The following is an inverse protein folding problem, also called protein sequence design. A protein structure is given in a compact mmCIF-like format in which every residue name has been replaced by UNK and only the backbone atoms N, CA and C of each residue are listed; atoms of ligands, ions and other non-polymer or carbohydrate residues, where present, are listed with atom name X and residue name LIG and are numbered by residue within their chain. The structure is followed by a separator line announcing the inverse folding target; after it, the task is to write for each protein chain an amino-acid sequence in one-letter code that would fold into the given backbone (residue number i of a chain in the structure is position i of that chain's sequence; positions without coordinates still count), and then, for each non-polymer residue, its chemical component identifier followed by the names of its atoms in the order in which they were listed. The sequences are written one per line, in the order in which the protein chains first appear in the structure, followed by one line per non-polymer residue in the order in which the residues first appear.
data_IF_395134234088
#
_entry.id   IF_395134234088
#
_cell.length_a   1.000
_cell.length_b   1.000
_cell.length_c   1.000
_cell.angle_alpha   90.00
_cell.angle_beta   90.00
_cell.angle_gamma   90.00
#
_symmetry.space_group_name_H-M   'P 1'
#
loop_
_entity.id
_entity.type
_entity.pdbx_description
1 polymer ?
#
# COMPACT_ATOMS: atom_id res chain seq x y z
N UNK A 1 -18.23 10.78 -12.94
CA UNK A 1 -17.74 12.50 -12.64
C UNK A 1 -16.86 12.80 -13.64
N UNK A 2 -16.42 14.11 -13.16
CA UNK A 2 -15.64 15.15 -13.24
C UNK A 2 -14.43 14.59 -12.81
N UNK A 3 -13.02 14.79 -12.88
CA UNK A 3 -12.20 15.08 -11.91
C UNK A 3 -11.74 15.90 -11.35
N UNK A 4 -11.58 15.94 -9.96
CA UNK A 4 -11.12 16.44 -8.48
C UNK A 4 -12.89 16.25 -8.28
N UNK A 5 -14.22 15.65 -8.71
CA UNK A 5 -15.29 15.55 -7.88
C UNK A 5 -15.71 14.67 -7.68
N UNK A 6 -15.15 13.45 -6.71
CA UNK A 6 -15.87 12.27 -6.45
C UNK A 6 -17.46 12.22 -5.75
N UNK A 7 -17.64 11.45 -4.97
CA UNK A 7 -18.74 11.24 -4.46
C UNK A 7 -18.48 12.15 -3.44
N UNK A 8 -17.56 11.64 -2.47
CA UNK A 8 -16.95 12.27 -1.41
C UNK A 8 -16.75 14.04 -1.69
N UNK A 9 -17.60 15.23 -1.11
CA UNK A 9 -16.72 16.37 -0.97
C UNK A 9 -15.41 16.70 -0.70
N UNK A 10 -14.63 17.49 -1.44
CA UNK A 10 -13.55 17.79 -1.27
C UNK A 10 -13.29 19.00 -1.16
N UNK A 11 -13.23 19.97 0.16
CA UNK A 11 -12.55 21.18 0.16
C UNK A 11 -11.04 21.69 -0.40
N UNK A 12 -10.84 21.57 -1.45
CA UNK A 12 -9.50 21.86 -2.23
C UNK A 12 -8.86 23.37 -1.58
N UNK A 13 -9.81 24.20 -1.16
CA UNK A 13 -9.09 25.55 -0.46
C UNK A 13 -8.77 24.97 0.78
N UNK A 14 -9.79 24.35 2.28
CA UNK A 14 -8.91 23.92 3.26
C UNK A 14 -7.92 23.33 3.28
N UNK A 15 -8.44 21.80 2.65
CA UNK A 15 -6.99 21.09 2.35
C UNK A 15 -5.71 21.17 2.11
N UNK A 16 -4.33 20.99 3.07
CA UNK A 16 -3.20 21.41 2.95
C UNK A 16 -2.19 19.97 2.78
N UNK A 17 -1.18 20.27 2.37
CA UNK A 17 -0.16 18.99 2.18
C UNK A 17 0.04 18.57 3.28
N UNK A 18 -0.05 17.28 4.03
CA UNK A 18 0.58 16.99 5.67
C UNK A 18 1.48 16.22 5.78
N UNK A 19 2.08 16.87 6.75
CA UNK A 19 3.21 16.17 6.94
C UNK A 19 2.27 14.14 7.52
N UNK A 20 3.52 13.12 7.49
CA UNK A 20 3.05 12.09 7.97
C UNK A 20 3.33 11.93 9.23
N UNK A 21 2.65 12.17 10.32
CA UNK A 21 3.05 12.32 11.64
C UNK A 21 1.85 12.76 12.30
N UNK A 22 0.67 12.59 12.20
CA UNK A 22 -0.49 12.91 12.47
C UNK A 22 -1.06 11.90 13.68
N UNK A 23 -0.69 10.30 13.05
CA UNK A 23 -1.23 9.42 14.16
C UNK A 23 -0.35 9.21 15.57
N UNK A 24 -0.97 9.58 17.12
CA UNK A 24 -0.21 8.99 17.88
C UNK A 24 -0.62 7.52 18.17
N UNK A 25 0.34 6.75 17.72
CA UNK A 25 1.11 5.67 18.63
C UNK A 25 -0.06 5.56 19.58
N UNK A 26 -0.76 4.11 19.97
CA UNK A 26 -0.74 4.33 21.75
C UNK A 26 0.58 3.88 22.09
N UNK A 27 1.19 3.86 23.85
CA UNK A 27 2.21 3.34 24.15
C UNK A 27 2.06 1.66 23.71
N UNK A 28 3.01 1.19 22.75
CA UNK A 28 3.04 0.04 22.40
C UNK A 28 3.21 -0.72 23.54
N UNK A 29 2.45 -1.86 23.54
CA UNK A 29 2.56 -3.25 24.71
C UNK A 29 3.40 -3.43 24.38
N UNK A 30 4.16 -4.34 25.70
CA UNK A 30 4.50 -5.21 24.95
C UNK A 30 4.25 -6.80 25.11
N UNK A 31 5.54 -8.16 24.63
CA UNK A 31 5.14 -9.35 24.70
C UNK A 31 4.60 -9.46 26.22
N UNK A 32 5.02 -9.53 27.31
CA UNK A 32 5.22 -10.07 28.69
C UNK A 32 4.02 -9.21 28.96
N UNK A 33 3.33 -7.68 28.53
CA UNK A 33 1.56 -7.23 28.69
C UNK A 33 0.72 -8.16 27.90
N UNK A 34 0.84 -9.10 26.81
CA UNK A 34 -0.13 -9.95 26.52
C UNK A 34 0.16 -11.21 27.13
N UNK A 35 1.31 -11.82 27.22
CA UNK A 35 0.76 -12.90 28.08
C UNK A 35 0.41 -12.70 29.60
N UNK A 36 0.41 -11.70 29.93
CA UNK A 36 0.33 -11.42 31.89
C UNK A 36 -1.71 -11.40 31.40
N UNK A 37 -2.01 -11.22 30.46
CA UNK A 37 -3.46 -10.84 29.82
C UNK A 37 -4.09 -12.18 29.45
N UNK A 38 -3.28 -13.01 29.35
CA UNK A 38 -3.58 -14.54 28.74
C UNK A 38 -4.13 -14.42 27.28
N UNK A 39 -4.09 -13.17 26.81
CA UNK A 39 -3.65 -12.99 24.81
C UNK A 39 -2.52 -14.14 24.58
N UNK A 40 -3.08 -15.07 23.56
CA UNK A 40 -2.24 -15.99 22.81
C UNK A 40 -1.95 -15.19 21.41
N UNK A 41 -1.00 -15.69 20.69
CA UNK A 41 -0.53 -15.24 19.51
C UNK A 41 0.44 -13.81 19.83
N UNK A 42 1.82 -14.81 19.65
CA UNK A 42 2.74 -13.83 19.86
C UNK A 42 3.41 -12.58 18.68
N UNK A 43 2.81 -12.52 17.72
CA UNK A 43 3.19 -11.98 16.28
C UNK A 43 2.92 -10.36 16.54
N UNK A 44 2.30 -9.79 16.30
CA UNK A 44 2.09 -8.32 16.13
C UNK A 44 1.58 -7.62 17.33
N UNK A 45 2.21 -6.83 18.28
CA UNK A 45 1.93 -6.20 19.69
C UNK A 45 1.62 -4.68 19.58
N UNK A 46 2.06 -4.31 18.10
CA UNK A 46 1.88 -2.86 17.71
C UNK A 46 0.87 -2.32 17.83
N UNK A 47 -0.27 -3.04 17.54
CA UNK A 47 -1.59 -2.81 16.39
C UNK A 47 -3.19 -2.45 18.06
N UNK A 48 -2.83 -3.66 18.58
CA UNK A 48 -4.11 -3.03 19.73
C UNK A 48 -3.22 -3.32 20.92
N UNK A 49 -3.91 -3.26 21.45
CA UNK A 49 -3.57 -3.19 23.56
C UNK A 49 -4.22 -4.76 23.65
N UNK A 50 -3.66 -5.01 25.02
CA UNK A 50 -4.24 -6.87 25.62
C UNK A 50 -6.23 -6.87 25.73
N UNK A 51 -6.34 -5.39 26.03
CA UNK A 51 -7.81 -5.70 26.43
C UNK A 51 -8.87 -5.61 24.63
N UNK A 52 -8.47 -5.10 23.62
CA UNK A 52 -9.03 -4.66 22.75
C UNK A 52 -8.44 -6.10 21.65
N UNK A 53 -7.49 -6.82 22.20
CA UNK A 53 -7.48 -8.53 21.66
C UNK A 53 -8.20 -9.38 22.43
N UNK A 54 -8.44 -9.34 23.44
CA UNK A 54 -9.88 -9.97 24.18
C UNK A 54 -10.93 -9.76 23.50
N UNK A 55 -11.22 -8.44 23.43
CA UNK A 55 -12.83 -8.01 22.27
C UNK A 55 -12.92 -8.72 21.19
N UNK A 56 -11.93 -8.94 20.66
CA UNK A 56 -11.22 -10.03 19.23
C UNK A 56 -11.91 -11.28 19.49
N UNK A 57 -11.13 -11.67 20.63
CA UNK A 57 -11.48 -13.40 20.94
C UNK A 57 -13.02 -13.06 21.35
N UNK A 58 -13.66 -11.91 22.01
CA UNK A 58 -15.18 -12.79 22.52
C UNK A 58 -15.51 -12.60 21.13
N UNK A 59 -15.30 -11.64 20.10
CA UNK A 59 -16.12 -11.31 18.85
C UNK A 59 -15.94 -12.84 18.19
N UNK A 60 -14.86 -13.52 18.10
CA UNK A 60 -14.65 -13.97 17.71
C UNK A 60 -15.07 -15.92 17.72
N UNK A 61 -15.34 -16.15 18.73
CA UNK A 61 -16.04 -17.14 19.50
C UNK A 61 -17.65 -16.93 19.15
N UNK A 62 -18.23 -15.58 19.48
CA UNK A 62 -19.28 -15.64 19.38
C UNK A 62 -20.14 -15.84 17.25
N UNK A 63 -19.41 -14.68 16.68
CA UNK A 63 -19.28 -14.92 15.36
C UNK A 63 -19.23 -15.94 14.74
N UNK A 64 -18.17 -16.80 15.22
CA UNK A 64 -17.73 -18.22 13.80
C UNK A 64 -17.73 -19.14 15.11
N UNK A 65 -19.35 -20.40 14.99
CA UNK A 65 -19.02 -21.54 16.21
C UNK A 65 -18.09 -22.14 15.91
N UNK A 66 -17.56 -22.86 16.73
CA UNK A 66 -16.06 -24.00 16.84
C UNK A 66 -14.86 -23.12 15.94
N UNK A 67 -14.91 -21.60 16.17
CA UNK A 67 -13.38 -21.23 16.02
C UNK A 67 -12.77 -21.30 17.34
N UNK A 68 -11.41 -21.86 16.63
CA UNK A 68 -10.17 -22.01 17.83
C UNK A 68 -9.41 -21.03 17.82
N UNK A 69 -8.80 -20.07 19.09
CA UNK A 69 -7.89 -19.33 18.93
C UNK A 69 -6.23 -19.73 18.37
N UNK A 70 -6.66 -20.99 18.72
CA UNK A 70 -5.09 -21.73 18.64
C UNK A 70 -3.91 -20.91 18.88
N UNK A 71 -2.57 -21.69 18.63
CA UNK A 71 -1.62 -20.98 19.53
C UNK A 71 -1.04 -19.60 18.61
N UNK A 72 -1.61 -19.45 17.76
CA UNK A 72 -1.27 -18.22 16.76
C UNK A 72 -2.18 -16.57 17.21
N UNK A 73 -3.25 -17.35 17.95
CA UNK A 73 -4.55 -16.30 18.34
C UNK A 73 -5.40 -15.85 16.77
N UNK A 74 -5.33 -16.43 15.88
CA UNK A 74 -5.73 -16.37 14.56
C UNK A 74 -6.50 -17.18 14.05
N UNK A 75 -6.85 -18.22 14.35
CA UNK A 75 -7.43 -19.81 14.02
C UNK A 75 -6.93 -20.88 14.29
N UNK A 76 -7.24 -22.13 14.16
CA UNK A 76 -6.80 -22.97 13.68
C UNK A 76 -5.14 -23.28 13.35
N UNK A 77 -4.82 -24.29 13.74
CA UNK A 77 -2.99 -24.62 13.12
C UNK A 77 -2.79 -24.46 11.65
N UNK A 78 -3.67 -25.06 10.81
CA UNK A 78 -3.83 -24.41 9.44
C UNK A 78 -4.25 -23.31 8.67
N UNK A 79 -4.80 -22.36 9.51
CA UNK A 79 -4.74 -20.67 9.44
C UNK A 79 -3.71 -20.34 9.96
N UNK A 80 -3.33 -20.80 10.74
CA UNK A 80 -2.32 -20.02 11.86
C UNK A 80 -0.57 -20.82 10.55
N UNK A 81 -0.70 -21.57 9.97
CA UNK A 81 0.63 -22.35 8.86
C UNK A 81 0.49 -21.41 7.93
N UNK A 82 -0.85 -21.27 7.47
CA UNK A 82 -0.96 -20.11 5.83
C UNK A 82 -0.59 -19.09 6.27
N UNK A 83 -1.12 -18.42 7.84
CA UNK A 83 -0.70 -17.29 8.12
C UNK A 83 0.90 -16.53 7.70
N UNK A 84 1.61 -17.46 8.56
CA UNK A 84 2.91 -17.43 8.93
C UNK A 84 3.52 -17.82 7.46
N UNK A 85 3.32 -18.52 6.24
CA UNK A 85 3.40 -18.66 4.96
C UNK A 85 3.42 -17.56 3.99
N UNK A 86 2.33 -16.96 4.26
CA UNK A 86 1.95 -15.66 3.70
C UNK A 86 2.63 -14.51 3.67
N UNK A 87 3.12 -14.36 5.13
CA UNK A 87 4.08 -13.31 5.73
C UNK A 87 5.58 -13.23 5.06
N UNK A 88 5.86 -14.39 4.40
CA UNK A 88 7.33 -13.97 3.67
C UNK A 88 6.84 -12.98 2.44
N UNK A 89 8.55 -11.97 2.63
CA UNK A 89 8.22 -10.98 2.02
C UNK A 89 7.42 -9.99 1.99
N UNK A 90 6.17 -10.16 3.19
CA UNK A 90 4.92 -9.24 3.15
C UNK A 90 5.72 -8.10 3.42
N UNK A 91 5.13 -7.00 2.42
CA UNK A 91 4.89 -5.34 2.70
C UNK A 91 6.41 -4.81 1.63
N UNK A 92 6.97 -6.12 0.90
CA UNK A 92 8.39 -5.94 0.81
C UNK A 92 9.54 -5.76 1.59
N UNK A 93 9.29 -6.33 3.08
CA UNK A 93 10.60 -6.74 3.62
C UNK A 93 11.39 -7.79 3.37
N UNK A 94 12.29 -7.94 3.93
CA UNK A 94 13.73 -8.63 3.67
C UNK A 94 13.26 -9.21 4.93
N UNK A 95 13.49 -10.85 4.92
CA UNK A 95 13.61 -11.91 5.37
C UNK A 95 14.42 -11.47 6.48
N UNK A 96 14.29 -11.14 8.11
CA UNK A 96 14.91 -11.25 9.50
C UNK A 96 15.84 -12.52 8.82
N UNK A 97 15.44 -13.63 10.06
CA UNK A 97 16.29 -14.75 10.15
C UNK A 97 15.56 -15.85 8.76
N UNK A 98 16.62 -15.59 7.91
CA UNK A 98 16.14 -17.38 7.32
C UNK A 98 17.62 -18.13 7.09
N UNK A 99 16.57 -19.50 6.52
CA UNK A 99 17.47 -20.76 6.34
C UNK A 99 17.67 -20.47 4.76
N UNK A 100 19.51 -20.24 4.71
CA UNK A 100 20.19 -20.24 3.07
C UNK A 100 21.67 -21.21 3.72
N UNK A 101 21.42 -21.64 2.40
CA UNK A 101 22.81 -22.99 1.67
C UNK A 101 23.36 -23.36 3.40
N UNK A 102 22.76 -24.20 4.50
CA UNK A 102 23.13 -24.63 5.93
C UNK A 102 23.06 -23.77 6.77
N UNK A 103 22.86 -22.80 6.67
CA UNK A 103 22.63 -21.88 7.66
C UNK A 103 21.85 -20.77 8.19
N UNK A 104 21.64 -20.36 8.84
CA UNK A 104 20.36 -19.48 9.37
C UNK A 104 21.11 -17.97 9.42
N UNK A 105 20.60 -16.76 7.99
CA UNK A 105 21.13 -15.62 8.30
C UNK A 105 20.11 -14.33 8.14
N UNK A 106 20.85 -13.52 8.82
CA UNK A 106 19.83 -12.49 9.08
C UNK A 106 20.07 -11.26 7.11
N UNK A 107 18.97 -11.60 6.74
CA UNK A 107 19.39 -11.28 5.32
C UNK A 107 18.89 -9.89 4.63
N UNK A 108 17.92 -9.32 6.07
CA UNK A 108 17.89 -8.08 6.02
C UNK A 108 18.75 -6.87 6.67
N UNK A 109 19.59 -7.77 7.83
CA UNK A 109 20.52 -6.81 8.20
C UNK A 109 21.72 -6.96 7.60
N UNK A 110 22.25 -7.88 6.39
CA UNK A 110 23.44 -7.96 6.05
C UNK A 110 23.04 -6.94 4.62
N UNK A 111 21.75 -6.58 4.28
CA UNK A 111 21.79 -5.46 3.50
C UNK A 111 21.71 -4.43 4.02
N UNK A 112 21.65 -4.14 4.62
CA UNK A 112 21.02 -2.96 5.44
C UNK A 112 23.11 -2.68 5.96
N UNK A 113 23.72 -3.32 6.27
CA UNK A 113 25.11 -3.43 6.75
C UNK A 113 25.86 -3.15 5.42
N UNK A 114 25.58 -3.60 4.03
CA UNK A 114 25.75 -3.22 2.95
C UNK A 114 25.04 -2.28 2.39
N UNK A 115 25.11 -1.36 3.37
CA UNK A 115 24.20 0.26 2.55
C UNK A 115 22.98 0.18 2.09
N UNK A 116 22.08 -0.96 1.81
CA UNK A 116 20.97 -0.88 1.67
C UNK A 116 19.42 -0.59 3.12
N UNK A 117 18.64 -1.11 2.28
CA UNK A 117 17.33 -0.49 3.08
C UNK A 117 16.63 -1.78 3.29
N UNK A 118 15.69 -2.05 4.47
CA UNK A 118 15.06 -2.88 4.94
C UNK A 118 14.23 -3.57 4.31
N UNK A 119 13.77 -2.83 3.18
CA UNK A 119 12.85 -3.53 1.63
C UNK A 119 13.61 -3.37 0.37
N UNK A 120 13.02 -4.20 -0.21
CA UNK A 120 13.29 -4.46 -1.31
C UNK A 120 12.81 -3.82 -2.63
N UNK A 121 11.79 -2.84 -1.77
CA UNK A 121 11.09 -1.92 -2.49
C UNK A 121 11.22 -0.95 -2.08
N UNK A 122 11.52 0.41 -3.76
CA UNK A 122 12.26 1.73 -3.02
C UNK A 122 11.68 2.57 -3.83
N UNK A 123 12.28 3.97 -3.82
CA UNK A 123 11.37 5.38 -4.34
C UNK A 123 11.84 5.03 -5.69
N UNK A 124 13.11 4.61 -6.28
CA UNK A 124 13.70 4.66 -7.42
C UNK A 124 13.29 3.04 -8.47
N UNK A 125 12.90 2.12 -6.98
CA UNK A 125 12.50 0.93 -8.10
C UNK A 125 13.80 0.20 -8.00
N UNK A 126 14.36 -1.04 -8.15
CA UNK A 126 15.49 -2.16 -8.50
C UNK A 126 16.60 -1.87 -9.51
N UNK A 127 16.26 -1.22 -10.69
CA UNK A 127 16.95 -0.81 -11.71
C UNK A 127 17.89 -2.23 -12.01
N UNK A 128 17.42 -3.16 -11.88
CA UNK A 128 18.54 -4.44 -11.99
C UNK A 128 18.40 -4.97 -13.03
N UNK A 129 17.42 -4.78 -13.87
CA UNK A 129 17.21 -5.65 -15.52
C UNK A 129 17.03 -4.36 -16.64
N UNK A 130 16.04 -3.64 -16.10
CA UNK A 130 16.00 -2.85 -17.09
C UNK A 130 16.83 -1.70 -17.90
N UNK A 131 17.36 -2.12 -18.95
CA UNK A 131 18.28 -1.13 -19.93
C UNK A 131 17.12 0.28 -20.56
N UNK A 132 17.70 0.85 -20.46
CA UNK A 132 16.88 2.43 -20.14
C UNK A 132 17.20 2.60 -22.33
N UNK A 133 16.00 2.51 -23.02
CA UNK A 133 16.14 2.25 -24.88
C UNK A 133 17.41 3.46 -25.20
N UNK A 134 17.45 4.79 -24.28
CA UNK A 134 18.38 5.81 -24.62
C UNK A 134 19.91 5.22 -23.80
N UNK A 135 20.03 4.66 -22.98
CA UNK A 135 21.74 4.15 -22.68
C UNK A 135 22.14 3.57 -23.68
N UNK A 136 21.38 2.74 -24.88
CA UNK A 136 21.86 2.26 -26.00
C UNK A 136 21.44 2.77 -26.91
N UNK A 137 21.46 4.45 -27.15
CA UNK A 137 21.24 4.87 -28.41
C UNK A 137 19.64 4.84 -28.79
N UNK A 138 18.70 3.62 -28.27
CA UNK A 138 17.61 3.73 -29.07
C UNK A 138 16.54 4.67 -28.44
N UNK A 139 15.18 5.28 -29.40
CA UNK A 139 14.39 6.19 -28.97
C UNK A 139 13.44 5.35 -27.93
N UNK A 140 12.91 6.02 -27.08
CA UNK A 140 11.83 5.93 -25.96
C UNK A 140 10.29 5.32 -26.76
N UNK A 141 9.48 4.52 -26.15
CA UNK A 141 8.05 4.10 -26.55
C UNK A 141 7.80 5.47 -26.63
N UNK A 142 6.80 5.25 -27.93
CA UNK A 142 5.94 6.53 -28.23
C UNK A 142 4.64 5.96 -28.68
N UNK A 143 3.76 6.66 -27.59
CA UNK A 143 2.42 6.47 -27.73
C UNK A 143 1.48 7.74 -27.21
N UNK A 144 0.53 7.35 -27.50
CA UNK A 144 -0.94 8.48 -27.17
C UNK A 144 -1.10 8.45 -25.96
N UNK A 145 -1.65 9.61 -25.07
CA UNK A 145 -2.23 9.18 -23.72
C UNK A 145 -2.65 8.61 -23.40
N UNK A 146 -3.94 7.91 -24.26
CA UNK A 146 -4.58 6.98 -24.12
C UNK A 146 -4.34 5.48 -24.40
N UNK A 147 -3.17 5.48 -25.32
CA UNK A 147 -2.55 3.93 -25.97
C UNK A 147 -1.06 3.81 -24.58
N UNK A 148 -0.56 5.11 -24.49
CA UNK A 148 0.28 4.26 -22.92
C UNK A 148 -0.74 4.18 -21.77
N UNK A 149 -1.96 4.83 -21.48
CA UNK A 149 -3.22 4.17 -20.60
C UNK A 149 -3.15 2.78 -20.60
N UNK A 150 -3.42 2.44 -22.00
CA UNK A 150 -3.95 0.83 -22.43
C UNK A 150 -2.67 -0.11 -22.04
N UNK A 151 -1.71 -0.04 -22.71
CA UNK A 151 -0.40 -0.49 -22.38
C UNK A 151 -0.17 -0.83 -21.13
N UNK A 152 -0.26 0.06 -19.72
CA UNK A 152 0.11 0.72 -18.82
C UNK A 152 -1.09 -0.30 -17.71
N UNK A 153 -2.19 -0.33 -18.23
CA UNK A 153 -3.22 -1.21 -17.67
C UNK A 153 -3.22 -2.79 -18.10
N UNK A 154 -2.52 -3.05 -19.37
CA UNK A 154 -2.37 -4.40 -19.81
C UNK A 154 -1.09 -5.04 -18.93
N UNK A 155 -0.05 -4.45 -19.05
CA UNK A 155 0.96 -4.67 -17.67
C UNK A 155 0.84 -5.07 -16.47
N UNK A 156 -0.28 -4.44 -15.58
CA UNK A 156 -0.84 -4.31 -14.58
C UNK A 156 -1.97 -5.58 -13.94
N UNK A 157 -2.78 -5.76 -15.10
CA UNK A 157 -3.46 -6.70 -15.44
C UNK A 157 -2.75 -8.28 -15.69
N UNK A 158 -2.19 -8.41 -16.46
CA UNK A 158 -0.87 -9.20 -16.49
C UNK A 158 -0.24 -9.58 -15.52
N UNK A 159 0.57 -8.73 -14.72
CA UNK A 159 0.64 -8.95 -12.73
C UNK A 159 -0.21 -8.84 -11.82
N UNK A 160 -1.20 -9.02 -12.38
CA UNK A 160 -2.16 -9.62 -11.28
C UNK A 160 -3.07 -8.32 -10.33
N UNK A 161 -2.79 -7.20 -10.79
CA UNK A 161 -3.66 -6.16 -10.46
C UNK A 161 -4.67 -6.13 -11.42
N UNK A 162 -5.98 -5.16 -10.40
CA UNK A 162 -7.48 -5.41 -10.58
C UNK A 162 -7.74 -4.70 -11.64
N UNK A 163 -7.77 -3.44 -10.75
CA UNK A 163 -7.85 -2.13 -11.56
C UNK A 163 -7.28 -1.54 -12.12
N UNK A 164 -7.17 0.09 -12.38
CA UNK A 164 -5.92 0.79 -12.54
C UNK A 164 -6.12 2.36 -12.70
N UNK A 165 -6.32 3.37 -12.10
CA UNK A 165 -6.25 4.70 -12.35
C UNK A 165 -5.71 5.57 -12.59
N UNK A 166 -5.55 6.78 -13.21
CA UNK A 166 -4.60 7.59 -13.75
C UNK A 166 -5.20 9.16 -13.21
N UNK A 167 -4.34 9.83 -13.05
CA UNK A 167 -4.16 11.04 -12.97
C UNK A 167 -3.06 12.22 -13.14
N UNK A 168 -3.24 13.63 -13.11
CA UNK A 168 -1.98 14.12 -12.98
C UNK A 168 -1.89 15.35 -11.88
N UNK A 169 -0.59 15.56 -11.43
CA UNK A 169 -0.33 16.44 -9.95
C UNK A 169 -0.67 17.73 -11.03
N UNK A 170 -1.24 18.65 -10.19
CA UNK A 170 -1.40 19.77 -10.01
C UNK A 170 -1.54 20.29 -8.91
N UNK A 171 -1.86 21.66 -8.54
CA UNK A 171 -1.59 22.38 -7.15
C UNK A 171 -2.72 21.61 -6.34
N UNK A 172 -3.72 21.19 -6.65
CA UNK A 172 -4.88 20.13 -5.50
C UNK A 172 -4.29 18.77 -5.50
N UNK A 173 -3.97 18.48 -6.43
CA UNK A 173 -3.90 16.59 -5.92
C UNK A 173 -2.45 16.66 -5.69
N UNK A 174 -1.10 17.40 -5.53
CA UNK A 174 -0.25 17.37 -4.97
C UNK A 174 -0.43 17.41 -2.81
N UNK A 175 -1.36 17.71 -2.68
CA UNK A 175 -1.81 17.71 -1.45
C UNK A 175 -2.22 16.27 -0.93
N UNK A 176 -1.93 15.37 -1.75
CA UNK A 176 -2.54 13.74 -1.26
C UNK A 176 -1.53 13.33 -1.06
N UNK A 177 -0.20 13.68 -1.24
CA UNK A 177 1.31 13.39 -1.05
C UNK A 177 1.86 14.04 -0.46
N UNK A 178 2.21 12.96 0.91
CA UNK A 178 2.63 13.40 2.14
C UNK A 178 3.90 14.39 1.81
N UNK A 179 4.09 15.69 2.51
CA UNK A 179 5.21 16.76 2.59
C UNK A 179 6.07 16.19 3.31
N UNK A 180 6.84 15.56 3.98
CA UNK A 180 7.15 14.85 4.74
C UNK A 180 7.13 13.60 5.24
N UNK A 181 7.99 12.51 5.34
CA UNK A 181 7.51 11.20 6.16
C UNK A 181 8.85 10.34 6.46
N UNK A 182 8.85 9.78 7.62
CA UNK A 182 9.68 8.72 8.06
C UNK A 182 11.52 9.05 7.67
N UNK A 183 12.48 8.02 7.83
CA UNK A 183 13.66 8.33 7.65
C UNK A 183 14.22 6.79 6.51
N UNK A 184 13.13 5.86 6.28
CA UNK A 184 13.45 4.65 5.75
C UNK A 184 13.12 4.77 3.87
N UNK A 185 12.99 4.02 3.02
CA UNK A 185 12.84 3.80 1.88
C UNK A 185 11.96 2.90 1.52
N UNK A 186 11.08 3.02 0.04
CA UNK A 186 9.65 1.87 -0.19
C UNK A 186 8.82 2.21 0.18
N UNK A 187 8.02 0.87 0.50
CA UNK A 187 6.93 1.13 1.55
C UNK A 187 7.05 1.44 2.82
N UNK A 188 8.19 1.23 3.07
CA UNK A 188 8.55 1.57 4.61
C UNK A 188 9.17 3.32 4.22
N UNK A 189 9.03 3.53 3.50
CA UNK A 189 9.12 5.54 3.89
C UNK A 189 8.85 6.43 4.56
N UNK A 190 8.00 5.83 5.10
CA UNK A 190 7.64 6.33 6.42
C UNK A 190 7.53 5.90 7.95
N UNK A 191 8.24 4.28 8.09
CA UNK A 191 8.81 4.63 9.39
C UNK A 191 10.05 5.20 10.18
N UNK A 192 10.05 5.63 11.17
CA UNK A 192 11.11 6.36 11.79
C UNK A 192 10.98 7.34 12.84
N UNK A 193 11.25 8.24 13.84
CA UNK A 193 11.18 8.95 14.78
C UNK A 193 10.74 10.55 13.92
N UNK A 194 10.26 11.58 14.82
CA UNK A 194 9.93 12.74 13.88
C UNK A 194 10.73 13.57 13.43
N UNK A 195 10.99 13.75 12.24
CA UNK A 195 11.92 14.33 11.60
C UNK A 195 12.25 13.89 10.29
N UNK A 196 11.10 13.83 9.11
CA UNK A 196 11.26 12.98 8.22
C UNK A 196 11.67 13.62 7.01
N UNK A 197 12.58 12.31 6.15
CA UNK A 197 12.27 12.60 4.78
C UNK A 197 11.44 13.50 4.09
N UNK A 198 11.68 14.97 3.13
CA UNK A 198 10.89 15.73 2.38
C UNK A 198 10.66 14.99 1.11
N UNK A 199 9.67 14.83 0.80
CA UNK A 199 8.86 14.78 -0.28
C UNK A 199 8.70 16.02 -1.15
N UNK A 200 9.84 16.31 -1.99
CA UNK A 200 10.11 17.70 -2.64
C UNK A 200 10.24 17.73 -4.34
N UNK A 201 9.29 18.16 -4.89
CA UNK A 201 9.02 18.32 -6.25
C UNK A 201 9.84 19.29 -6.86
N UNK A 202 10.15 19.18 -8.03
CA UNK A 202 11.60 19.94 -7.73
C UNK A 202 11.58 20.29 -9.74
N UNK A 203 12.43 21.43 -10.18
CA UNK A 203 13.09 21.38 -11.72
C UNK A 203 14.13 20.52 -11.44
N UNK A 204 14.25 19.31 -12.27
CA UNK A 204 15.51 18.80 -11.82
C UNK A 204 15.10 17.69 -12.79
N UNK A 205 15.88 17.37 -13.69
CA UNK A 205 15.77 16.00 -14.85
C UNK A 205 15.76 14.29 -14.53
N UNK A 206 16.44 14.62 -13.16
CA UNK A 206 16.63 12.67 -12.92
C UNK A 206 16.79 13.06 -11.25
N UNK A 207 15.33 12.28 -10.80
CA UNK A 207 14.95 11.61 -9.82
C UNK A 207 16.00 11.24 -8.87
N UNK A 208 16.00 11.80 -7.66
CA UNK A 208 17.20 10.90 -6.71
C UNK A 208 16.38 10.77 -5.17
N UNK A 209 17.72 9.96 -4.18
CA UNK A 209 17.07 10.10 -3.01
C UNK A 209 18.21 10.08 -2.26
N UNK A 210 18.20 10.94 -1.12
CA UNK A 210 19.17 11.68 -0.19
C UNK A 210 18.34 11.23 1.65
N UNK A 211 19.46 11.02 2.48
CA UNK A 211 18.91 11.02 3.66
C UNK A 211 17.71 11.97 4.21
N UNK A 212 18.07 12.91 3.69
CA UNK A 212 16.66 14.04 3.61
C UNK A 212 15.74 14.74 2.69
N UNK A 213 15.85 13.88 1.56
CA UNK A 213 14.62 13.66 0.50
C UNK A 213 14.13 12.63 -0.67
N UNK A 214 13.42 12.77 -0.64
CA UNK A 214 12.54 12.06 -2.05
C UNK A 214 12.59 13.40 -3.32
N UNK A 215 13.34 13.20 -4.32
CA UNK A 215 13.40 14.38 -5.19
C UNK A 215 12.40 14.24 -6.54
N UNK A 216 11.98 14.71 -6.37
CA UNK A 216 10.64 14.13 -8.03
C UNK A 216 10.38 15.30 -8.91
N UNK A 217 11.24 15.24 -10.54
CA UNK A 217 10.73 15.86 -11.56
C UNK A 217 9.37 16.33 -11.58
N UNK A 218 9.47 17.71 -11.46
CA UNK A 218 8.37 18.43 -12.26
C UNK A 218 7.54 17.53 -13.04
N UNK A 219 8.42 17.08 -14.38
CA UNK A 219 7.90 16.30 -15.57
C UNK A 219 7.32 14.85 -14.67
N UNK A 220 7.51 14.63 -13.82
CA UNK A 220 7.19 13.48 -13.24
C UNK A 220 5.76 13.47 -12.53
N UNK A 221 4.38 14.13 -13.09
CA UNK A 221 3.32 14.35 -12.94
C UNK A 221 2.38 13.57 -13.00
N UNK A 222 2.50 12.48 -13.94
CA UNK A 222 1.54 11.30 -14.51
C UNK A 222 1.26 10.45 -12.85
N UNK A 223 0.01 10.32 -12.17
CA UNK A 223 -0.46 9.44 -11.32
C UNK A 223 -1.02 8.31 -11.89
N UNK A 224 -0.37 7.17 -11.29
CA UNK A 224 -0.52 5.97 -11.65
C UNK A 224 -0.91 5.37 -10.23
N UNK A 225 -2.42 4.62 -10.50
CA UNK A 225 -2.30 3.75 -9.47
C UNK A 225 -3.56 2.57 -9.31
N UNK A 226 -3.29 1.71 -8.67
CA UNK A 226 -4.32 0.66 -8.66
C UNK A 226 -4.92 -0.13 -7.51
N UNK A 227 -5.16 -1.37 -7.80
CA UNK A 227 -6.26 -2.07 -6.71
C UNK A 227 -5.76 -3.57 -6.67
N UNK A 228 -5.22 -4.09 -5.47
CA UNK A 228 -4.98 -5.18 -5.18
C UNK A 228 -5.79 -6.09 -4.83
N UNK A 229 -6.33 -7.19 -5.44
CA UNK A 229 -7.79 -8.06 -4.87
C UNK A 229 -7.22 -8.74 -3.95
N UNK A 230 -8.43 -9.20 -2.63
CA UNK A 230 -7.75 -10.31 -1.67
C UNK A 230 -8.53 -11.47 -2.05
N UNK A 231 -8.11 -12.49 -1.27
CA UNK A 231 -8.74 -13.58 -1.44
C UNK A 231 -10.40 -13.36 -0.40
N UNK A 232 -11.42 -13.58 -1.34
CA UNK A 232 -12.85 -12.98 -0.84
C UNK A 232 -13.22 -13.94 0.02
N UNK A 233 -13.20 -15.41 0.21
CA UNK A 233 -13.42 -16.16 0.85
C UNK A 233 -12.57 -16.54 2.13
N UNK A 234 -10.81 -16.01 2.40
CA UNK A 234 -9.95 -15.67 3.30
C UNK A 234 -10.59 -14.53 4.30
N UNK A 235 -10.53 -13.16 3.40
CA UNK A 235 -10.83 -12.19 4.05
C UNK A 235 -12.53 -11.83 4.70
N UNK A 236 -13.54 -12.75 4.26
CA UNK A 236 -14.59 -13.26 4.86
C UNK A 236 -14.69 -14.04 6.25
N UNK A 237 -13.90 -14.82 6.39
CA UNK A 237 -13.63 -15.85 7.19
C UNK A 237 -12.56 -15.34 8.34
N UNK A 238 -11.81 -13.92 8.27
CA UNK A 238 -10.80 -13.95 8.56
C UNK A 238 -11.48 -13.28 10.35
N UNK A 239 -10.99 -13.95 11.07
CA UNK A 239 -10.90 -14.51 12.64
C UNK A 239 -9.54 -14.41 13.11
N UNK A 240 -9.62 -13.47 14.77
CA UNK A 240 -8.58 -13.49 15.43
C UNK A 240 -7.88 -11.63 15.67
N UNK A 241 -7.11 -11.71 16.50
CA UNK A 241 -6.72 -10.21 16.71
C UNK A 241 -5.70 -9.40 15.92
N UNK A 242 -5.34 -9.79 14.46
CA UNK A 242 -4.62 -9.74 14.14
C UNK A 242 -5.54 -9.73 12.01
N UNK A 243 -4.60 -8.96 10.92
CA UNK A 243 -4.36 -9.11 9.61
C UNK A 243 -4.59 -10.92 9.72
N UNK A 244 -5.06 -11.51 8.47
CA UNK A 244 -5.49 -12.87 8.28
C UNK A 244 -4.40 -12.58 7.18
N UNK A 245 -4.51 -14.32 6.49
CA UNK A 245 -3.13 -14.67 5.25
C UNK A 245 -3.82 -14.48 3.89
N UNK A 246 -4.80 -13.80 4.05
CA UNK A 246 -5.56 -12.93 2.66
C UNK A 246 -4.46 -11.95 2.47
N UNK A 247 -4.90 -10.98 3.52
CA UNK A 247 -4.03 -9.79 3.85
C UNK A 247 -2.49 -9.70 3.60
N UNK A 248 -1.37 -10.30 4.18
CA UNK A 248 0.04 -10.88 3.97
C UNK A 248 0.03 -11.16 2.92
N UNK A 249 -0.78 -11.73 2.17
CA UNK A 249 -0.17 -12.25 0.97
C UNK A 249 -0.44 -11.26 -0.25
N UNK A 250 -1.61 -10.99 -0.32
CA UNK A 250 -2.05 -9.40 -1.02
C UNK A 250 -0.76 -8.49 -1.04
N UNK A 251 -0.19 -7.98 0.43
CA UNK A 251 0.90 -7.24 0.76
C UNK A 251 2.47 -7.58 0.26
N UNK A 252 2.69 -9.33 -0.05
CA UNK A 252 3.50 -10.30 -0.56
C UNK A 252 3.69 -9.43 -2.10
N UNK A 253 2.64 -9.73 -2.72
CA UNK A 253 2.45 -10.47 -3.83
C UNK A 253 2.76 -9.17 -5.09
N UNK A 254 1.60 -7.86 -4.34
CA UNK A 254 1.84 -6.82 -5.00
C UNK A 254 3.29 -5.62 -4.43
N UNK A 255 3.60 -6.33 -3.87
CA UNK A 255 5.08 -5.08 -3.66
C UNK A 255 6.02 -5.87 -5.20
N UNK A 256 6.08 -7.28 -5.25
CA UNK A 256 6.61 -7.50 -6.67
C UNK A 256 6.29 -7.23 -8.03
N UNK A 257 4.79 -6.94 -7.34
CA UNK A 257 4.21 -6.32 -8.99
C UNK A 257 4.96 -5.10 -9.51
N UNK A 258 5.20 -4.20 -7.79
CA UNK A 258 5.09 -2.71 -8.12
C UNK A 258 6.73 -2.86 -8.55
N UNK A 259 7.59 -3.72 -8.60
CA UNK A 259 8.83 -3.55 -8.79
C UNK A 259 9.15 -3.95 -10.00
N UNK A 260 8.21 -4.88 -10.49
CA UNK A 260 7.83 -5.42 -12.50
C UNK A 260 7.19 -4.00 -13.28
N UNK A 261 6.77 -3.35 -12.01
CA UNK A 261 5.99 -2.15 -12.81
C UNK A 261 6.92 -0.69 -13.06
N UNK A 262 7.96 -0.78 -12.10
CA UNK A 262 8.95 0.55 -11.94
C UNK A 262 10.27 -0.13 -13.22
N UNK A 263 10.26 -1.14 -13.59
CA UNK A 263 11.32 -1.97 -14.35
C UNK A 263 10.71 -1.86 -15.79
N UNK A 264 9.15 -2.14 -15.86
CA UNK A 264 8.76 -1.94 -17.48
C UNK A 264 8.21 -0.71 -17.82
N UNK A 265 8.43 0.26 -16.96
CA UNK A 265 7.90 2.07 -17.06
C UNK A 265 9.66 1.85 -17.64
N UNK A 266 10.33 2.11 -16.72
CA UNK A 266 12.14 2.39 -17.07
C UNK A 266 12.56 2.00 -18.47
N UNK A 267 12.13 0.47 -18.61
CA UNK A 267 12.25 0.02 -20.03
C UNK A 267 11.55 0.22 -21.16
N UNK A 268 10.36 1.48 -20.96
CA UNK A 268 10.16 1.81 -21.88
C UNK A 268 10.74 3.47 -22.09
N UNK A 269 11.46 3.87 -21.34
CA UNK A 269 12.11 4.69 -21.62
C UNK A 269 11.70 5.88 -20.67
N UNK A 270 11.02 5.63 -19.97
CA UNK A 270 10.29 6.77 -18.66
C UNK A 270 10.96 6.40 -17.02
N UNK A 271 10.22 7.75 -16.29
CA UNK A 271 10.98 7.39 -14.97
C UNK A 271 9.93 6.69 -13.81
N UNK A 272 9.83 6.15 -13.20
CA UNK A 272 8.55 5.25 -12.43
C UNK A 272 9.29 5.74 -10.78
N UNK A 273 8.56 6.50 -10.14
CA UNK A 273 8.59 6.60 -8.74
C UNK A 273 7.93 5.70 -7.82
N UNK A 274 8.15 5.39 -7.11
CA UNK A 274 7.32 4.20 -5.99
C UNK A 274 6.97 5.38 -4.95
N UNK A 275 5.24 5.84 -4.87
CA UNK A 275 4.90 6.86 -4.13
C UNK A 275 3.95 5.70 -2.58
N UNK A 276 4.06 4.92 -2.72
CA UNK A 276 3.74 3.57 -1.78
C UNK A 276 4.28 3.85 -0.33
N UNK A 277 3.07 4.04 0.66
CA UNK A 277 3.96 4.80 1.75
C UNK A 277 4.05 6.58 1.82
N UNK A 278 4.03 7.22 0.68
CA UNK A 278 4.55 8.55 0.72
C UNK A 278 2.97 9.21 0.15
N UNK A 279 2.23 8.73 0.30
CA UNK A 279 0.81 9.12 -0.21
C UNK A 279 -0.05 8.92 0.42
N UNK A 280 -1.57 9.80 0.38
CA UNK A 280 -2.77 8.68 0.69
C UNK A 280 -3.84 8.26 0.01
N UNK A 281 -3.95 6.84 -0.16
CA UNK A 281 -4.09 5.94 -1.11
C UNK A 281 -5.81 5.79 -1.08
N UNK A 282 -6.58 6.04 -0.41
CA UNK A 282 -7.88 6.48 -0.50
C UNK A 282 -8.48 7.68 -1.32
N UNK A 283 -8.03 8.82 -1.05
CA UNK A 283 -8.45 9.72 -1.79
C UNK A 283 -8.11 9.71 -3.52
N UNK A 284 -6.82 9.15 -3.55
CA UNK A 284 -6.23 8.97 -4.87
C UNK A 284 -6.96 7.98 -5.22
N UNK A 285 -7.34 7.13 -4.85
CA UNK A 285 -8.14 5.46 -5.09
C UNK A 285 -9.84 6.12 -5.55
N UNK A 286 -10.40 7.41 -4.73
CA UNK A 286 -11.43 7.99 -4.97
C UNK A 286 -11.57 8.99 -6.78
N UNK A 287 -10.28 9.79 -6.56
CA UNK A 287 -10.03 10.83 -7.55
C UNK A 287 -9.54 10.02 -9.25
N UNK A 288 -9.28 8.44 -8.74
CA UNK A 288 -8.56 7.95 -9.87
C UNK A 288 -10.00 7.31 -10.55
N UNK A 289 -10.85 6.98 -9.91
CA UNK A 289 -12.24 6.03 -10.47
C UNK A 289 -12.12 4.74 -10.35
N UNK A 290 -11.18 4.29 -8.66
CA UNK A 290 -11.41 3.26 -8.60
C UNK A 290 -11.98 2.46 -7.77
N UNK A 291 -12.74 3.15 -6.90
CA UNK A 291 -13.58 3.38 -6.07
C UNK A 291 -14.47 4.43 -5.31
N UNK A 292 -15.47 4.20 -5.01
CA UNK A 292 -16.05 5.16 -4.06
C UNK A 292 -15.53 5.50 -2.29
N UNK A 293 -15.61 6.41 -1.84
CA UNK A 293 -15.25 6.47 -0.20
C UNK A 293 -16.47 5.74 0.92
N UNK A 294 -16.28 5.24 1.59
CA UNK A 294 -16.86 4.44 2.19
C UNK A 294 -17.25 4.88 3.70
N UNK A 295 -18.54 4.55 4.81
CA UNK A 295 -18.16 4.67 5.85
C UNK A 295 -17.15 4.23 7.04
N UNK A 296 -16.76 2.80 6.28
CA UNK A 296 -15.46 2.59 7.09
C UNK A 296 -13.89 3.40 7.19
N UNK A 297 -14.13 4.34 6.51
CA UNK A 297 -12.89 5.35 5.70
C UNK A 297 -12.18 4.89 4.55
N UNK A 298 -11.51 3.42 5.27
CA UNK A 298 -10.60 2.87 4.17
C UNK A 298 -10.97 0.99 4.58
N UNK A 299 -10.74 0.50 3.48
CA UNK A 299 -10.60 0.99 2.25
C UNK A 299 -11.54 1.15 1.35
N UNK A 300 -11.32 2.43 0.21
CA UNK A 300 -12.23 2.39 -0.87
C UNK A 300 -13.16 1.14 -1.44
N UNK A 301 -14.45 1.89 -1.32
CA UNK A 301 -15.23 0.54 -1.92
C UNK A 301 -14.93 0.93 -3.42
N UNK A 302 -14.84 -0.60 -4.15
CA UNK A 302 -14.56 -0.43 -5.44
C UNK A 302 -15.84 -1.71 -5.73
N UNK A 303 -16.28 -1.55 -7.07
CA UNK A 303 -17.85 -1.90 -7.36
C UNK A 303 -17.94 -3.25 -7.71
N UNK A 304 -16.57 -4.21 -8.28
CA UNK A 304 -16.51 -5.20 -8.53
C UNK A 304 -16.37 -6.38 -7.32
N UNK A 305 -15.43 -5.37 -5.90
CA UNK A 305 -14.76 -5.82 -4.77
C UNK A 305 -15.86 -5.63 -3.54
N UNK A 306 -16.87 -4.76 -3.70
CA UNK A 306 -16.41 -4.02 -1.89
C UNK A 306 -15.10 -3.33 -1.60
N UNK A 307 -15.44 -4.09 -0.48
CA UNK A 307 -14.07 -3.76 0.48
C UNK A 307 -13.04 -4.48 0.70
N UNK A 308 -13.33 -6.08 -0.69
CA UNK A 308 -11.94 -6.71 0.07
C UNK A 308 -10.77 -6.67 -1.09
N UNK A 309 -10.60 -5.62 -1.21
CA UNK A 309 -8.90 -5.34 -1.59
C UNK A 309 -8.23 -4.41 -1.16
N UNK A 310 -6.74 -4.27 -1.00
CA UNK A 310 -5.85 -3.66 -0.79
C UNK A 310 -5.31 -2.79 -1.46
N UNK A 311 -4.20 -2.04 -1.15
CA UNK A 311 -2.97 -0.59 -1.96
C UNK A 311 -4.37 -0.57 -2.74
N UNK A 312 -5.89 0.19 -2.76
CA UNK A 312 -6.44 1.32 -3.12
C UNK A 312 -5.77 2.45 -3.31
N UNK A 313 -4.88 2.94 -4.42
CA UNK A 313 -4.67 3.53 -4.72
C UNK A 313 -3.13 4.29 -4.65
N UNK A 314 -2.17 3.11 -3.63
CA UNK A 314 -0.66 2.97 -3.84
C UNK A 314 -0.49 3.58 -5.33
N UNK A 315 0.66 4.41 -5.26
CA UNK A 315 0.52 5.35 -5.97
C UNK A 315 1.73 5.21 -7.00
N UNK A 316 2.07 5.37 -8.30
CA UNK A 316 3.49 5.83 -8.77
C UNK A 316 3.16 7.64 -9.61
N UNK A 317 4.34 7.65 -9.25
CA UNK A 317 4.30 8.90 -10.20
C UNK A 317 5.83 8.67 -11.82
N UNK A 318 4.89 9.31 -12.37
CA UNK A 318 5.82 9.06 -13.88
C UNK A 318 6.26 10.09 -14.83
N UNK A 319 6.92 10.13 -16.01
CA UNK A 319 7.02 11.32 -16.44
C UNK A 319 6.07 10.94 -18.29
N UNK A 320 5.84 9.56 -17.89
CA UNK A 320 4.99 8.88 -19.37
C UNK A 320 3.88 9.83 -19.38
N UNK A 321 3.16 10.39 -20.68
CA UNK A 321 2.07 10.62 -20.75
C UNK A 321 1.12 9.51 -20.73
N UNK A 322 0.03 9.92 -19.64
CA UNK A 322 -0.85 8.37 -19.28
C UNK A 322 -2.44 9.76 -19.92
N UNK A 323 -3.30 9.17 -20.04
CA UNK A 323 -4.64 9.50 -19.99
C UNK A 323 -5.20 9.39 -18.47
N UNK A 324 -5.71 10.30 -17.76
CA UNK A 324 -6.59 10.54 -16.65
C UNK A 324 -7.48 9.58 -16.53
N UNK A 325 -8.30 8.80 -15.62
CA UNK A 325 -9.20 8.19 -15.32
C UNK A 325 -10.27 8.93 -14.89
N UNK A 326 -11.93 8.95 -14.75
CA UNK A 326 -12.52 9.77 -14.62
C UNK A 326 -13.03 9.19 -12.78
N UNK A 327 -13.70 9.81 -12.15
CA UNK A 327 -14.08 9.09 -10.66
C UNK A 327 -15.38 8.89 -11.33
N UNK A 328 -15.34 7.57 -10.64
CA UNK A 328 -17.02 7.02 -10.85
C UNK A 328 -18.10 7.52 -9.64
N UNK A 329 -19.12 6.80 -10.05
CA UNK A 329 -20.38 6.96 -9.24
C UNK A 329 -21.32 5.62 -9.22
N UNK A 330 -21.31 4.44 -8.46
CA UNK A 330 -22.00 3.39 -7.96
C UNK A 330 -23.23 3.71 -7.23
N UNK A 331 -23.06 4.27 -6.11
CA UNK A 331 -24.38 4.73 -5.07
C UNK A 331 -23.72 3.94 -4.22
N UNK A 332 -22.63 4.07 -3.53
CA UNK A 332 -21.88 3.45 -2.46
C UNK A 332 -21.83 4.28 -1.35
N UNK A 333 -21.11 5.56 -1.34
CA UNK A 333 -21.37 6.51 -0.91
C UNK A 333 -22.38 6.76 -0.38
N UNK A 334 -23.74 6.92 -0.98
CA UNK A 334 -24.94 7.30 -0.59
C UNK A 334 -25.88 5.98 -0.01
N UNK A 335 -24.98 5.31 -0.66
CA UNK A 335 -25.48 3.54 0.76
C UNK A 335 -25.03 3.69 1.47
N UNK A 336 -24.13 3.88 1.89
CA UNK A 336 -23.40 4.28 3.29
C UNK A 336 -23.83 5.03 3.82
N UNK A 337 -24.63 6.09 3.53
CA UNK A 337 -25.32 7.37 4.49
C UNK A 337 -26.55 6.14 5.57
N UNK A 338 -26.97 5.02 5.32
CA UNK A 338 -28.34 4.70 5.65
C UNK A 338 -27.56 3.24 6.28
N UNK A 339 -26.27 2.76 5.69
CA UNK A 339 -26.18 1.25 5.59
C UNK A 339 -25.88 0.83 7.61
N UNK A 340 -24.88 1.44 7.77
CA UNK A 340 -24.41 1.39 9.33
C UNK A 340 -23.56 0.11 9.65
N UNK A 341 -23.97 -0.87 9.40
CA UNK A 341 -23.68 -2.25 8.97
C UNK A 341 -21.99 -2.69 9.80
N UNK A 342 -21.41 -1.91 9.10
CA UNK A 342 -19.60 -1.66 9.78
C UNK A 342 -19.52 -1.12 10.97
N UNK A 343 -20.48 -0.23 11.09
CA UNK A 343 -20.17 0.54 12.21
C UNK A 343 -21.01 -0.79 13.75
N UNK A 344 -22.16 -1.02 13.39
CA UNK A 344 -22.57 -1.56 14.13
C UNK A 344 -21.87 -3.14 14.60
N UNK A 345 -21.09 -3.76 13.50
CA UNK A 345 -20.33 -4.92 13.68
C UNK A 345 -19.24 -4.63 13.60
N UNK A 346 -18.55 -3.37 14.46
CA UNK A 346 -17.01 -3.21 14.84
C UNK A 346 -16.62 -4.03 15.80
N UNK A 347 -16.16 -4.66 16.56
CA UNK A 347 -15.93 -5.29 17.93
C UNK A 347 -15.46 -3.95 18.51
#
# INVERSE_FOLDING_TARGET
REFKNPTVEIDWNVLSRQNANNFKSHAKPTPADYDAAGVVGRYMYDLETPAEALILYDYCEKEFPGWDKGWGGSGDVRTTALDNACKFMMMGMWPGDMYQGGKRINVRNAIIAAGGTGSYSSFLGPQCFSIRPQDVGASRWQGTPEENYKTVRNAFRFLGAQDVGCAEIDSDTVKFFHRAKGGASGMFAGQGDAGGKQVAFKDIDVPYETGDEYAIPNKCKYIITFTARQSFEGTRRQAGITEGFAVWYSYARYIKMMCHMQEFIRGLGYDCLNMSGLCFSNPLSAITGLGEHGRMSSPTIHPKNGTTNRANGWAFLTDMPIAPTKPIDFGAYKFCETCGICADACP
#
